data_IF_907765777061
#
_entry.id   IF_907765777061
#
_cell.length_a   1.000
_cell.length_b   1.000
_cell.length_c   1.000
_cell.angle_alpha   90.00
_cell.angle_beta   90.00
_cell.angle_gamma   90.00
#
_symmetry.space_group_name_H-M   'P 1'
#
loop_
_entity.id
_entity.type
_entity.pdbx_description
1 polymer ?
#
# COMPACT_ATOMS: atom_id res chain seq x y z
N UNK A 1 9.03 -12.24 -17.30
CA UNK A 1 8.28 -11.44 -17.84
C UNK A 1 7.78 -10.83 -16.77
N UNK A 2 7.67 -9.42 -17.37
CA UNK A 2 7.45 -8.16 -16.20
C UNK A 2 5.91 -8.32 -16.47
N UNK A 3 5.18 -8.46 -15.55
CA UNK A 3 3.77 -7.96 -16.26
C UNK A 3 3.25 -6.19 -16.12
N UNK A 4 3.94 -5.29 -16.72
CA UNK A 4 3.32 -4.03 -16.20
C UNK A 4 1.99 -3.81 -16.41
N UNK A 5 0.99 -4.44 -17.13
CA UNK A 5 -0.41 -3.80 -16.60
C UNK A 5 -0.68 -4.27 -15.38
N UNK A 6 0.25 -5.28 -14.74
CA UNK A 6 -0.24 -5.79 -13.03
C UNK A 6 0.17 -4.48 -12.07
N UNK A 7 1.13 -3.75 -12.45
CA UNK A 7 1.69 -2.65 -11.79
C UNK A 7 0.69 -1.36 -12.06
N UNK A 8 -0.20 -1.87 -12.69
CA UNK A 8 -0.94 -0.23 -13.03
C UNK A 8 -2.70 -0.84 -12.62
N UNK A 9 -2.84 -1.93 -12.11
CA UNK A 9 -4.27 -2.77 -12.02
C UNK A 9 -4.55 -1.83 -10.80
N UNK A 10 -5.86 -2.09 -10.62
CA UNK A 10 -6.80 -1.89 -9.59
C UNK A 10 -7.96 -2.75 -9.34
N UNK A 11 -8.11 -3.91 -8.54
CA UNK A 11 -8.86 -4.82 -8.32
C UNK A 11 -9.27 -5.18 -6.50
N UNK A 12 -10.41 -5.53 -6.53
CA UNK A 12 -10.73 -6.74 -4.83
C UNK A 12 -11.31 -7.75 -5.24
N UNK A 13 -11.22 -8.13 -3.97
CA UNK A 13 -11.59 -9.21 -3.61
C UNK A 13 -12.59 -9.51 -2.55
N UNK A 14 -14.12 -9.71 -2.60
CA UNK A 14 -14.57 -9.21 -1.53
C UNK A 14 -14.29 -11.04 -0.82
N UNK A 15 -14.85 -10.74 0.31
CA UNK A 15 -15.07 -11.54 1.32
C UNK A 15 -13.58 -12.72 1.30
N UNK A 16 -12.57 -11.82 1.19
CA UNK A 16 -10.77 -12.62 1.43
C UNK A 16 -11.05 -12.37 2.96
N UNK A 17 -11.85 -11.55 3.89
CA UNK A 17 -11.82 -12.42 5.17
C UNK A 17 -13.62 -12.71 5.53
N UNK A 18 -13.67 -13.96 6.38
CA UNK A 18 -15.13 -13.37 6.84
C UNK A 18 -15.05 -13.03 8.13
N UNK A 19 -16.94 -12.95 8.28
CA UNK A 19 -16.76 -12.27 9.44
C UNK A 19 -16.18 -12.90 11.13
N UNK A 20 -16.48 -14.06 11.23
CA UNK A 20 -15.42 -14.54 12.34
C UNK A 20 -13.47 -14.20 11.83
N UNK A 21 -13.37 -14.31 11.36
CA UNK A 21 -11.52 -13.74 10.79
C UNK A 21 -11.25 -12.79 11.02
N UNK A 22 -12.30 -11.99 10.26
CA UNK A 22 -12.56 -9.89 11.29
C UNK A 22 -12.41 -9.80 12.69
N UNK A 23 -13.64 -10.72 13.10
CA UNK A 23 -13.72 -10.47 14.61
C UNK A 23 -12.68 -10.31 15.38
N UNK A 24 -11.98 -11.95 14.89
CA UNK A 24 -10.60 -12.40 15.84
C UNK A 24 -9.34 -11.31 15.35
N UNK A 25 -8.93 -11.00 13.82
CA UNK A 25 -8.38 -9.70 13.55
C UNK A 25 -8.48 -8.47 14.60
N UNK A 26 -9.89 -8.16 14.71
CA UNK A 26 -9.67 -6.99 15.64
C UNK A 26 -9.75 -7.62 17.12
N UNK A 27 -9.61 -8.42 17.52
CA UNK A 27 -9.73 -8.66 19.32
C UNK A 27 -8.20 -9.14 19.26
N UNK A 28 -7.56 -9.88 18.66
CA UNK A 28 -6.03 -9.61 18.55
C UNK A 28 -4.97 -8.18 18.55
N UNK A 29 -5.41 -7.39 17.44
CA UNK A 29 -5.21 -6.15 17.39
C UNK A 29 -5.33 -5.44 18.23
N UNK A 30 -6.59 -5.22 19.36
CA UNK A 30 -7.02 -4.57 20.22
C UNK A 30 -5.96 -4.88 21.81
N UNK A 31 -6.00 -5.82 21.68
CA UNK A 31 -5.29 -7.01 22.93
C UNK A 31 -3.87 -6.35 22.64
N UNK A 32 -3.17 -6.46 21.81
CA UNK A 32 -1.72 -6.31 21.54
C UNK A 32 -1.54 -4.88 22.03
N UNK A 33 -2.08 -4.35 20.87
CA UNK A 33 -2.22 -2.55 21.37
C UNK A 33 -2.82 -2.09 23.05
N UNK A 34 -3.55 -3.00 23.54
CA UNK A 34 -3.49 -2.76 24.90
C UNK A 34 -2.39 -2.90 25.73
N UNK A 35 -1.95 -3.83 25.05
CA UNK A 35 -0.78 -4.78 26.00
C UNK A 35 0.39 -3.75 26.03
N UNK A 36 1.08 -3.32 24.78
CA UNK A 36 1.96 -2.94 24.24
C UNK A 36 2.12 -1.30 24.40
N UNK A 37 1.11 -0.80 24.75
CA UNK A 37 0.77 0.71 24.64
C UNK A 37 0.70 1.34 23.47
N UNK A 38 -0.49 1.48 23.03
CA UNK A 38 -0.71 1.77 21.92
C UNK A 38 0.07 3.32 21.39
N UNK A 39 0.28 4.51 22.38
CA UNK A 39 1.26 5.74 21.62
C UNK A 39 2.63 5.20 21.13
N UNK A 40 2.71 4.08 20.90
CA UNK A 40 4.02 3.75 20.94
C UNK A 40 4.54 3.91 19.41
N UNK A 41 3.18 2.98 19.06
CA UNK A 41 2.67 3.01 17.49
C UNK A 41 2.00 3.85 16.72
N UNK A 42 1.77 4.89 17.74
CA UNK A 42 0.80 6.41 17.55
C UNK A 42 1.79 7.27 17.82
N UNK A 43 1.20 8.32 18.40
CA UNK A 43 2.07 9.69 18.86
C UNK A 43 3.02 9.71 19.43
N UNK A 44 3.74 8.46 19.56
CA UNK A 44 5.33 8.60 19.88
C UNK A 44 6.00 7.49 18.97
N UNK A 45 5.23 7.08 17.63
CA UNK A 45 6.02 6.42 16.64
C UNK A 45 7.26 7.43 16.06
N UNK A 46 8.48 6.96 15.41
CA UNK A 46 9.37 7.72 15.25
C UNK A 46 9.78 7.43 13.70
N UNK A 47 9.18 6.30 13.29
CA UNK A 47 9.76 5.43 12.04
C UNK A 47 8.27 5.11 11.58
N UNK A 48 8.23 5.14 9.93
CA UNK A 48 7.32 5.16 8.96
C UNK A 48 7.93 3.68 8.61
N UNK A 49 6.98 2.88 7.99
CA UNK A 49 7.34 2.38 6.70
C UNK A 49 7.64 2.66 5.05
N UNK A 50 7.23 4.06 4.97
CA UNK A 50 7.21 4.59 4.12
C UNK A 50 8.82 5.85 4.36
N UNK A 51 9.62 5.43 3.18
CA UNK A 51 10.81 5.78 3.09
C UNK A 51 11.00 7.06 1.49
N UNK A 52 11.45 8.02 2.29
CA UNK A 52 12.17 8.90 1.08
C UNK A 52 13.47 9.31 0.78
N UNK A 53 13.83 9.08 -0.32
CA UNK A 53 15.11 9.01 -0.88
C UNK A 53 15.64 10.49 -0.49
N UNK A 54 17.09 10.41 1.09
CA UNK A 54 17.39 11.60 0.90
C UNK A 54 16.58 12.94 2.06
N UNK A 55 15.55 11.77 2.82
CA UNK A 55 15.09 12.50 3.82
C UNK A 55 14.83 11.56 5.08
N UNK A 56 14.70 12.18 6.10
CA UNK A 56 14.88 11.46 7.67
C UNK A 56 13.46 11.20 7.53
N UNK A 57 13.12 9.92 8.55
CA UNK A 57 11.80 9.05 8.64
C UNK A 57 11.25 10.73 9.22
N UNK A 58 11.07 11.59 10.06
CA UNK A 58 10.12 12.62 10.44
C UNK A 58 10.22 13.50 9.28
N UNK A 59 10.84 13.68 8.53
CA UNK A 59 10.48 14.66 7.39
C UNK A 59 9.12 13.71 6.43
N UNK A 60 9.64 11.95 5.95
CA UNK A 60 8.77 11.67 5.26
C UNK A 60 7.83 11.01 5.89
N UNK A 61 7.15 11.54 7.33
CA UNK A 61 6.10 11.23 8.01
C UNK A 61 5.36 12.44 7.89
N UNK A 62 5.94 13.48 8.10
CA UNK A 62 5.49 15.16 8.21
C UNK A 62 4.90 14.93 6.57
N UNK A 63 5.34 14.37 5.62
CA UNK A 63 5.06 14.43 3.80
C UNK A 63 3.81 13.50 3.97
N UNK A 64 4.03 12.23 4.55
CA UNK A 64 3.07 11.35 4.02
C UNK A 64 1.89 11.42 4.94
N UNK A 65 2.10 11.15 6.28
CA UNK A 65 1.29 11.19 7.22
C UNK A 65 1.53 12.48 8.23
N UNK A 66 0.84 13.78 7.36
CA UNK A 66 1.14 15.06 8.04
C UNK A 66 0.43 14.99 9.82
N UNK A 67 -1.17 14.36 9.88
CA UNK A 67 -2.02 14.07 11.04
C UNK A 67 -1.56 12.78 11.96
N UNK A 68 -0.19 11.98 11.44
CA UNK A 68 0.18 10.70 12.55
C UNK A 68 -1.26 9.85 11.84
N UNK A 69 -1.00 8.76 12.15
CA UNK A 69 -1.79 7.18 12.34
C UNK A 69 -0.86 6.51 13.53
N UNK A 70 -1.78 5.08 13.96
CA UNK A 70 -0.99 4.15 13.83
C UNK A 70 -0.50 3.09 13.38
N UNK A 71 0.61 2.27 13.29
CA UNK A 71 1.08 1.38 12.57
C UNK A 71 1.75 0.94 13.36
N UNK A 72 2.03 -0.74 13.47
CA UNK A 72 2.72 -2.08 13.43
C UNK A 72 2.96 -2.31 12.27
N UNK A 73 4.17 -2.05 12.44
CA UNK A 73 4.58 -3.56 11.17
C UNK A 73 5.55 -4.64 11.12
N UNK A 74 5.28 -4.64 13.04
CA UNK A 74 5.38 -6.13 13.08
C UNK A 74 4.22 -6.75 13.93
N UNK A 75 3.30 -7.37 13.59
CA UNK A 75 1.69 -7.83 13.98
C UNK A 75 1.68 -9.04 14.81
N UNK A 76 1.29 -9.18 15.83
CA UNK A 76 0.79 -10.50 16.63
C UNK A 76 0.74 -11.84 15.29
N UNK A 77 1.74 -12.57 15.62
CA UNK A 77 1.72 -14.36 15.04
C UNK A 77 0.69 -14.61 14.43
N UNK A 78 -0.44 -14.61 15.54
CA UNK A 78 -1.63 -15.02 15.24
C UNK A 78 -2.32 -14.17 14.19
N UNK A 79 -2.26 -12.74 13.76
CA UNK A 79 -2.96 -12.25 12.96
C UNK A 79 -2.16 -12.27 11.71
N UNK A 80 -0.67 -12.66 11.87
CA UNK A 80 -0.16 -12.86 10.58
C UNK A 80 -0.67 -14.04 9.74
N UNK A 81 -0.76 -15.25 10.65
CA UNK A 81 -1.12 -16.51 10.27
C UNK A 81 -2.40 -16.29 9.60
N UNK A 82 -3.37 -16.03 10.39
CA UNK A 82 -4.67 -15.68 9.98
C UNK A 82 -4.74 -15.01 8.53
N UNK A 83 -3.63 -14.24 8.52
CA UNK A 83 -4.21 -13.17 6.89
C UNK A 83 -3.37 -13.94 5.54
N UNK A 84 -2.49 -14.82 6.44
CA UNK A 84 -1.85 -15.53 5.19
C UNK A 84 -2.57 -16.99 4.95
N UNK A 85 -3.27 -17.16 5.62
CA UNK A 85 -4.16 -17.95 5.19
C UNK A 85 -4.98 -17.71 4.55
N UNK A 86 -5.55 -16.36 4.80
CA UNK A 86 -6.70 -15.47 4.02
C UNK A 86 -6.07 -15.40 2.32
N UNK A 87 -5.05 -14.77 1.82
CA UNK A 87 -4.32 -14.61 1.11
C UNK A 87 -4.14 -16.07 0.24
N UNK A 88 -3.31 -17.07 0.79
CA UNK A 88 -3.65 -18.56 0.23
C UNK A 88 -4.78 -18.85 -0.49
N UNK A 89 -6.10 -18.84 0.73
CA UNK A 89 -7.45 -19.27 0.02
C UNK A 89 -7.89 -18.28 -1.31
N UNK A 90 -7.53 -16.97 -1.50
CA UNK A 90 -7.58 -16.01 -2.12
C UNK A 90 -6.64 -16.38 -3.59
N UNK A 91 -5.58 -16.47 -3.58
CA UNK A 91 -4.66 -17.00 -4.87
C UNK A 91 -5.24 -17.37 -5.77
N UNK A 92 -6.28 -17.68 -6.36
CA UNK A 92 -6.64 -18.61 -7.88
C UNK A 92 -7.21 -17.36 -8.29
N UNK A 93 -8.02 -16.23 -7.38
CA UNK A 93 -8.70 -15.29 -7.63
C UNK A 93 -7.55 -14.40 -7.68
N UNK A 94 -6.90 -13.91 -7.16
CA UNK A 94 -5.64 -13.10 -7.18
C UNK A 94 -4.93 -13.50 -9.17
N UNK A 95 -4.42 -14.60 -9.00
CA UNK A 95 -3.73 -14.98 -10.33
C UNK A 95 -4.73 -14.89 -11.27
N UNK A 96 -5.85 -14.69 -11.59
CA UNK A 96 -6.94 -14.05 -12.62
C UNK A 96 -6.71 -12.52 -12.67
N UNK A 97 -6.39 -11.75 -11.89
CA UNK A 97 -6.00 -10.22 -12.30
C UNK A 97 -4.68 -10.06 -12.24
N UNK A 98 -3.73 -10.54 -11.55
CA UNK A 98 -2.41 -10.75 -11.59
C UNK A 98 -1.30 -11.75 -11.29
N UNK A 99 -1.49 -12.65 -12.33
CA UNK A 99 -1.08 -13.78 -12.33
C UNK A 99 0.48 -13.92 -12.52
N UNK A 100 1.24 -12.90 -11.80
CA UNK A 100 2.33 -12.58 -11.88
C UNK A 100 3.00 -12.61 -9.93
N UNK A 101 2.08 -12.97 -9.57
CA UNK A 101 1.63 -12.94 -7.84
C UNK A 101 2.41 -14.27 -7.42
N UNK A 102 3.53 -14.48 -6.57
CA UNK A 102 3.90 -15.75 -6.06
C UNK A 102 3.56 -15.81 -4.66
N UNK A 103 3.44 -14.88 -3.88
CA UNK A 103 3.31 -14.33 -2.17
C UNK A 103 3.32 -12.93 -2.21
N UNK A 104 2.80 -12.54 -0.39
CA UNK A 104 3.03 -11.55 0.01
C UNK A 104 3.90 -11.26 1.25
N UNK A 105 4.53 -10.16 1.07
CA UNK A 105 5.24 -9.95 2.75
C UNK A 105 4.55 -9.65 3.83
N UNK A 106 5.14 -9.73 4.57
CA UNK A 106 4.53 -9.54 5.96
C UNK A 106 3.90 -8.49 6.15
N UNK A 107 2.45 -9.17 6.79
CA UNK A 107 1.59 -7.71 6.98
C UNK A 107 1.75 -6.70 8.04
N UNK A 108 1.46 -5.20 7.96
CA UNK A 108 1.22 -4.12 8.68
C UNK A 108 -0.17 -3.70 9.11
N UNK A 109 -0.09 -3.51 10.43
CA UNK A 109 -1.61 -2.97 10.23
C UNK A 109 -0.89 -1.68 10.73
N UNK A 110 -2.76 -0.56 10.39
CA UNK A 110 -2.27 0.59 10.35
C UNK A 110 -4.00 1.33 10.49
N UNK A 111 -4.42 2.11 11.37
CA UNK A 111 -4.94 2.49 11.84
C UNK A 111 -5.32 4.52 11.79
N UNK A 112 -6.37 4.75 11.38
CA UNK A 112 -5.88 6.00 11.02
C UNK A 112 -7.59 6.49 12.05
N UNK A 113 -7.49 7.69 13.16
CA UNK A 113 -8.62 8.18 13.32
C UNK A 113 -9.22 9.98 12.73
N UNK A 114 -9.86 10.73 13.71
CA UNK A 114 -10.10 11.70 13.19
C UNK A 114 -9.33 12.57 12.56
N UNK A 115 -9.18 13.39 11.08
CA UNK A 115 -8.26 13.91 10.62
C UNK A 115 -7.05 13.23 10.24
N UNK A 116 -6.48 11.98 10.10
CA UNK A 116 -5.64 11.39 10.22
C UNK A 116 -6.20 11.08 8.90
N UNK A 117 -4.93 10.56 7.88
CA UNK A 117 -4.98 10.13 6.53
C UNK A 117 -3.20 9.73 5.85
N UNK A 118 -3.03 9.29 5.06
CA UNK A 118 -1.84 9.06 4.15
C UNK A 118 -2.49 9.96 2.60
N UNK A 119 -1.01 10.59 2.35
CA UNK A 119 -1.14 11.51 1.35
C UNK A 119 -1.23 10.31 0.27
N UNK A 120 -1.28 11.20 -1.43
CA UNK A 120 -0.91 10.14 -2.32
C UNK A 120 0.29 9.78 -2.57
N UNK A 121 0.72 8.48 -2.54
CA UNK A 121 1.99 8.02 -2.80
C UNK A 121 1.99 6.81 -3.28
N UNK A 122 2.78 6.46 -3.68
CA UNK A 122 3.82 5.30 -4.73
C UNK A 122 4.38 4.10 -3.69
N UNK A 123 3.41 2.99 -3.56
CA UNK A 123 4.16 1.96 -2.66
C UNK A 123 5.63 1.34 -3.32
N UNK A 124 6.78 2.01 -2.92
CA UNK A 124 8.55 2.17 -2.27
C UNK A 124 8.53 0.89 -3.76
N UNK A 125 8.53 1.78 -4.51
CA UNK A 125 9.68 0.73 -5.71
C UNK A 125 11.10 0.78 -5.45
N UNK A 126 11.37 -0.35 -4.86
CA UNK A 126 13.18 -0.68 -4.74
C UNK A 126 14.14 0.18 -5.36
N UNK A 127 14.93 0.38 -4.93
CA UNK A 127 16.01 1.00 -5.24
C UNK A 127 16.35 0.61 -6.84
N UNK A 128 16.23 -0.63 -6.85
CA UNK A 128 16.25 -1.30 -8.14
C UNK A 128 14.99 -2.18 -8.12
N UNK A 129 14.56 -1.50 -9.39
CA UNK A 129 12.83 -1.91 -9.61
C UNK A 129 12.96 -3.31 -10.64
N UNK A 130 14.42 -3.53 -10.89
CA UNK A 130 14.23 -5.37 -11.80
C UNK A 130 14.90 -6.11 -10.50
N UNK A 131 15.47 -5.43 -9.62
CA UNK A 131 15.96 -6.52 -8.95
C UNK A 131 14.79 -8.08 -8.20
N UNK A 132 14.85 -9.14 -8.04
CA UNK A 132 14.07 -9.68 -7.41
C UNK A 132 14.45 -9.90 -6.09
N UNK A 133 12.98 -10.10 -5.23
CA UNK A 133 11.53 -10.38 -5.32
C UNK A 133 11.22 -9.48 -5.72
N UNK A 134 10.34 -8.69 -7.15
CA UNK A 134 9.58 -7.99 -7.52
C UNK A 134 8.38 -7.19 -6.67
N UNK A 135 8.10 -6.14 -6.13
CA UNK A 135 7.03 -5.88 -5.68
C UNK A 135 5.69 -4.90 -6.71
N UNK A 136 4.87 -5.49 -7.06
CA UNK A 136 3.92 -5.47 -8.38
C UNK A 136 2.93 -5.25 -7.99
N UNK A 137 2.19 -5.28 -6.23
CA UNK A 137 1.35 -4.14 -6.15
C UNK A 137 1.23 -4.08 -4.49
N UNK A 138 0.19 -3.37 -4.30
CA UNK A 138 -0.13 -3.55 -2.70
C UNK A 138 -0.98 -4.23 -2.29
N UNK A 139 -1.31 -4.75 -1.48
CA UNK A 139 -2.72 -5.52 -1.15
C UNK A 139 -3.10 -4.72 0.80
N UNK A 140 -4.60 -4.31 0.32
CA UNK A 140 -5.31 -3.21 1.68
C UNK A 140 -6.74 -4.00 1.87
N UNK A 141 -6.69 -4.84 3.36
CA UNK A 141 -8.05 -5.54 3.78
C UNK A 141 -8.19 -4.48 4.99
N UNK A 142 -9.53 -4.13 4.69
CA UNK A 142 -10.46 -3.31 6.02
C UNK A 142 -11.04 -4.22 6.60
N UNK A 143 -10.99 -4.25 8.38
CA UNK A 143 -11.48 -4.42 8.92
C UNK A 143 -12.31 -3.88 10.04
N UNK A 144 -12.46 -2.92 10.11
CA UNK A 144 -12.93 -1.72 10.72
C UNK A 144 -13.40 -0.37 9.45
N UNK A 145 -14.61 0.04 9.47
CA UNK A 145 -14.66 1.23 8.05
C UNK A 145 -14.94 2.06 9.39
N UNK A 146 -14.69 3.24 8.94
CA UNK A 146 -14.96 4.91 9.83
C UNK A 146 -16.64 4.93 9.24
N UNK A 147 -17.03 5.82 10.56
CA UNK A 147 -18.30 6.30 10.31
C UNK A 147 -18.63 7.65 8.91
N UNK A 148 -17.36 7.91 8.55
CA UNK A 148 -17.37 9.15 7.72
C UNK A 148 -15.89 9.36 7.35
N UNK A 149 -15.50 9.71 5.80
CA UNK A 149 -14.30 9.77 5.67
C UNK A 149 -13.56 8.69 5.42
N UNK A 150 -12.14 8.75 5.20
CA UNK A 150 -11.52 7.85 5.17
C UNK A 150 -11.69 6.65 4.40
N UNK A 151 -11.92 6.85 2.58
CA UNK A 151 -11.66 6.60 1.78
C UNK A 151 -10.84 5.93 1.15
N UNK A 152 -10.10 4.77 0.58
CA UNK A 152 -8.99 4.64 -0.15
C UNK A 152 -8.89 5.36 -1.38
N UNK A 153 -8.73 5.58 -2.02
CA UNK A 153 -8.11 6.70 -3.52
C UNK A 153 -6.68 6.14 -4.07
N UNK A 154 -7.12 6.25 -5.28
CA UNK A 154 -6.06 6.55 -6.75
C UNK A 154 -6.15 7.62 -7.41
N UNK A 155 -4.90 8.31 -7.18
CA UNK A 155 -5.10 9.20 -8.38
C UNK A 155 -4.33 9.07 -9.68
N UNK A 156 -4.72 9.39 -11.09
CA UNK A 156 -4.56 9.69 -12.47
C UNK A 156 -3.67 10.53 -12.59
N UNK A 157 -2.88 11.14 -13.32
CA UNK A 157 -2.17 12.40 -14.23
C UNK A 157 -1.78 11.84 -15.16
N UNK A 158 -1.66 13.52 -16.61
CA UNK A 158 -1.57 13.29 -17.41
C UNK A 158 0.25 13.87 -17.36
N UNK A 159 0.67 14.45 -16.41
CA UNK A 159 1.75 14.72 -16.58
C UNK A 159 2.73 13.94 -16.73
N UNK A 160 3.49 14.25 -17.89
CA UNK A 160 5.10 13.44 -18.65
C UNK A 160 6.16 13.78 -17.60
N UNK A 161 6.08 14.93 -16.94
CA UNK A 161 6.87 14.98 -15.79
C UNK A 161 7.09 13.75 -14.69
N UNK A 162 5.91 13.42 -14.08
CA UNK A 162 5.72 12.50 -13.33
C UNK A 162 6.50 11.05 -14.48
N UNK A 163 6.79 10.61 -15.48
CA UNK A 163 6.82 9.76 -16.18
C UNK A 163 8.11 9.81 -17.02
N UNK A 164 8.85 11.18 -16.92
CA UNK A 164 9.81 11.06 -18.37
C UNK A 164 11.09 11.08 -17.26
N UNK A 165 10.66 11.61 -16.29
CA UNK A 165 12.19 11.03 -15.26
C UNK A 165 12.93 9.70 -14.89
N UNK A 166 11.83 8.58 -15.50
CA UNK A 166 12.52 7.21 -15.45
C UNK A 166 12.66 7.00 -17.07
N UNK A 167 13.15 7.52 -17.62
CA UNK A 167 13.49 7.19 -19.18
C UNK A 167 14.93 6.72 -19.02
N UNK A 168 15.26 5.74 -18.56
CA UNK A 168 16.55 5.28 -18.38
C UNK A 168 17.05 4.62 -20.04
N UNK A 169 17.41 5.45 -20.89
CA UNK A 169 17.89 5.02 -22.00
C UNK A 169 18.04 3.29 -21.89
N UNK A 170 18.35 2.68 -21.04
CA UNK A 170 18.62 1.19 -20.65
C UNK A 170 17.24 0.02 -20.76
N UNK A 171 16.35 0.71 -20.82
CA UNK A 171 15.58 -0.20 -20.68
C UNK A 171 15.22 -1.42 -21.16
N UNK A 172 16.09 -1.67 -22.31
CA UNK A 172 16.40 -2.90 -23.09
C UNK A 172 16.94 -3.81 -22.07
N UNK A 173 18.23 -3.63 -21.76
CA UNK A 173 19.43 -4.02 -20.73
C UNK A 173 18.82 -4.78 -19.73
N UNK A 174 17.50 -4.45 -19.50
CA UNK A 174 16.53 -4.81 -18.39
C UNK A 174 15.39 -5.73 -18.50
N UNK A 175 15.29 -5.76 -19.60
CA UNK A 175 14.10 -6.73 -20.43
C UNK A 175 12.69 -5.65 -20.67
N UNK A 176 12.76 -4.82 -20.67
CA UNK A 176 11.84 -3.91 -21.19
C UNK A 176 11.43 -3.39 -22.58
N UNK A 177 10.66 -3.68 -22.94
CA UNK A 177 10.62 -2.93 -24.27
C UNK A 177 11.27 -0.92 -24.03
N UNK A 178 11.79 -0.39 -25.35
CA UNK A 178 12.00 1.14 -25.33
C UNK A 178 10.70 1.76 -25.27
N UNK A 179 10.86 2.75 -24.14
CA UNK A 179 9.93 3.86 -23.79
C UNK A 179 9.07 3.23 -22.95
N UNK A 180 9.23 1.66 -22.19
CA UNK A 180 8.57 1.14 -21.19
C UNK A 180 9.55 1.08 -19.63
N UNK A 181 9.41 1.98 -19.11
CA UNK A 181 10.39 1.52 -17.79
C UNK A 181 9.06 2.16 -16.21
N UNK A 182 9.50 1.18 -15.81
CA UNK A 182 8.78 1.04 -14.57
C UNK A 182 9.20 1.77 -13.41
N UNK A 183 9.94 2.12 -13.16
CA UNK A 183 10.22 3.18 -12.01
C UNK A 183 10.10 5.15 -12.61
N UNK A 184 8.74 5.08 -11.73
CA UNK A 184 9.20 6.68 -11.92
C UNK A 184 9.77 6.67 -10.61
N UNK A 185 11.04 7.64 -10.20
CA UNK A 185 11.55 8.06 -9.31
C UNK A 185 10.30 8.60 -8.22
N UNK A 186 10.32 7.61 -7.11
CA UNK A 186 9.09 8.47 -5.96
C UNK A 186 9.48 9.79 -5.97
N UNK A 187 8.25 10.55 -6.26
CA UNK A 187 8.62 11.79 -6.76
C UNK A 187 8.79 12.46 -5.26
N UNK A 188 9.34 13.40 -5.21
CA UNK A 188 9.57 14.25 -4.04
C UNK A 188 8.27 15.05 -4.08
N UNK A 189 7.28 14.21 -2.87
CA UNK A 189 5.86 14.59 -3.03
C UNK A 189 5.31 15.99 -1.98
N UNK A 190 7.19 16.57 -1.31
CA UNK A 190 6.96 18.05 -0.74
C UNK A 190 7.35 18.89 -2.27
N UNK A 191 7.53 18.73 -3.37
CA UNK A 191 8.14 19.53 -4.51
C UNK A 191 6.71 20.00 -4.57
N UNK A 192 6.84 21.54 -5.02
CA UNK A 192 5.68 22.48 -5.32
C UNK A 192 4.96 21.59 -6.90
N UNK A 193 5.67 21.15 -7.54
CA UNK A 193 5.61 20.71 -9.36
C UNK A 193 4.46 19.92 -8.33
N UNK A 194 5.29 18.73 -7.51
CA UNK A 194 4.17 17.73 -7.78
C UNK A 194 2.62 18.24 -6.62
N UNK A 195 2.73 19.26 -6.38
CA UNK A 195 1.14 19.77 -5.00
C UNK A 195 0.46 20.48 -6.74
N UNK A 196 1.22 20.82 -7.48
CA UNK A 196 0.74 21.58 -8.55
C UNK A 196 0.08 20.74 -9.84
N UNK A 197 0.51 19.37 -9.90
CA UNK A 197 0.20 19.04 -10.70
C UNK A 197 -1.18 18.48 -11.56
N UNK A 198 -1.97 18.57 -11.99
CA UNK A 198 -3.24 18.03 -12.28
C UNK A 198 -3.30 16.60 -12.35
N UNK A 199 -4.54 16.55 -11.43
CA UNK A 199 -5.30 14.72 -10.92
C UNK A 199 -6.01 14.85 -11.43
N UNK A 200 -6.90 13.60 -11.46
CA UNK A 200 -8.07 12.86 -11.06
C UNK A 200 -8.00 11.99 -10.19
N UNK A 201 -8.36 11.99 -9.17
CA UNK A 201 -9.04 11.20 -8.16
C UNK A 201 -10.35 9.87 -8.01
N UNK A 202 -10.01 8.92 -8.02
CA UNK A 202 -11.16 7.65 -7.84
C UNK A 202 -11.07 7.23 -6.28
N UNK A 203 -12.06 7.41 -5.53
CA UNK A 203 -12.46 6.85 -4.44
C UNK A 203 -13.26 5.90 -4.33
N UNK A 204 -12.75 4.95 -2.89
CA UNK A 204 -13.94 4.40 -2.76
C UNK A 204 -13.63 3.47 -1.52
N UNK A 205 -14.58 3.32 -0.44
CA UNK A 205 -14.85 2.20 0.93
C UNK A 205 -15.40 1.01 0.76
N UNK A 206 -14.53 0.46 0.74
CA UNK A 206 -14.79 -1.20 0.81
C UNK A 206 -15.32 -1.56 2.13
N UNK A 207 -16.35 -2.92 2.19
CA UNK A 207 -17.03 -3.27 3.25
C UNK A 207 -15.59 -3.99 3.81
N UNK A 208 -15.55 -4.13 5.14
CA UNK A 208 -15.23 -4.95 5.65
C UNK A 208 -15.08 -6.40 5.63
N UNK A 209 -13.72 -7.00 5.32
CA UNK A 209 -13.20 -8.23 4.68
C UNK A 209 -12.92 -8.26 3.26
N UNK A 210 -13.28 -7.05 2.87
CA UNK A 210 -13.04 -6.95 1.60
C UNK A 210 -11.45 -6.23 1.02
N UNK A 211 -10.56 -6.96 0.12
CA UNK A 211 -8.96 -6.98 0.05
C UNK A 211 -9.10 -6.12 -1.55
N UNK A 212 -8.88 -4.56 -1.66
CA UNK A 212 -8.14 -4.01 -2.40
C UNK A 212 -6.84 -4.00 -2.99
N UNK A 213 -6.54 -4.19 -4.75
CA UNK A 213 -5.45 -4.29 -4.49
C UNK A 213 -4.99 -3.43 -5.74
N UNK A 214 -3.91 -2.82 -5.50
CA UNK A 214 -3.33 -1.80 -6.15
C UNK A 214 -2.15 -2.09 -6.85
N UNK A 215 -2.17 -2.02 -8.26
CA UNK A 215 -0.48 -1.48 -8.87
C UNK A 215 0.20 -0.69 -7.80
N UNK A 216 1.95 -1.16 -7.88
CA UNK A 216 2.87 -0.40 -7.62
C UNK A 216 3.09 1.02 -7.83
N UNK A 217 2.81 0.79 -9.09
CA UNK A 217 2.92 2.25 -9.89
C UNK A 217 1.35 3.34 -9.98
N UNK A 218 0.53 3.19 -9.04
CA UNK A 218 -0.72 3.73 -8.70
C UNK A 218 -0.16 4.65 -7.87
N UNK A 219 -0.17 5.93 -7.84
CA UNK A 219 -0.29 7.44 -6.40
C UNK A 219 -2.02 6.74 -5.68
N UNK A 220 -1.53 6.28 -4.66
CA UNK A 220 -2.76 5.94 -4.09
C UNK A 220 -3.05 6.59 -2.68
N UNK A 221 -4.03 6.32 -1.64
CA UNK A 221 -3.76 7.12 -0.54
C UNK A 221 -5.18 6.84 0.37
N UNK A 222 -5.38 7.47 1.57
CA UNK A 222 -6.08 7.43 2.69
C UNK A 222 -7.17 8.54 2.93
N UNK A 223 -8.08 8.94 2.28
CA UNK A 223 -8.82 10.63 2.28
C UNK A 223 -8.65 10.62 4.45
N UNK A 224 -8.54 11.66 4.65
CA UNK A 224 -9.35 11.77 6.07
C UNK A 224 -10.20 11.40 6.56
N UNK A 225 -9.77 10.65 7.52
CA UNK A 225 -11.00 10.23 8.49
C UNK A 225 -11.49 11.56 9.19
N UNK A 226 -13.32 11.08 8.76
CA UNK A 226 -14.05 13.07 9.23
C UNK A 226 -14.85 12.36 10.98
N UNK A 227 -15.00 11.59 10.85
CA UNK A 227 -15.75 10.34 12.20
C UNK A 227 -15.45 9.01 12.47
N UNK A 228 -15.10 8.85 13.23
CA UNK A 228 -14.92 7.11 13.92
C UNK A 228 -13.29 6.94 13.52
N UNK A 229 -13.30 5.31 12.89
CA UNK A 229 -11.93 5.41 12.77
C UNK A 229 -11.82 4.11 11.78
N UNK A 230 -10.65 4.17 10.72
CA UNK A 230 -10.57 3.09 9.85
C UNK A 230 -9.55 2.06 10.49
N UNK A 231 -9.79 0.91 10.65
CA UNK A 231 -8.87 0.25 10.67
C UNK A 231 -8.43 -0.74 9.42
N UNK A 232 -7.22 -1.32 9.26
CA UNK A 232 -6.91 -2.05 8.01
C UNK A 232 -5.72 -2.75 8.29
N UNK A 233 -5.43 -4.25 7.76
CA UNK A 233 -4.41 -4.79 7.01
C UNK A 233 -3.38 -4.21 5.68
N UNK A 234 -2.51 -3.73 5.80
CA UNK A 234 -1.56 -3.84 4.46
C UNK A 234 -0.28 -4.39 4.37
N UNK A 235 -0.18 -4.58 3.10
CA UNK A 235 1.09 -6.09 2.43
C UNK A 235 1.45 -5.58 1.17
N UNK A 236 2.48 -6.27 0.61
CA UNK A 236 2.82 -5.53 -0.98
C UNK A 236 3.18 -7.53 -1.36
N UNK A 237 2.43 -7.39 -2.92
CA UNK A 237 2.12 -8.24 -3.63
C UNK A 237 3.57 -8.53 -4.45
N UNK A 238 4.49 -10.09 -4.37
CA UNK A 238 5.40 -10.03 -5.06
C UNK A 238 5.67 -11.24 -5.98
N UNK A 239 6.18 -10.75 -7.10
CA UNK A 239 6.56 -12.05 -7.92
C UNK A 239 7.72 -12.37 -7.66
N UNK A 240 8.09 -13.82 -6.99
CA UNK A 240 9.58 -14.23 -7.71
C UNK A 240 10.15 -14.52 -8.70
N UNK A 241 11.21 -14.84 -8.98
CA UNK A 241 12.25 -15.23 -10.07
C UNK A 241 11.64 -16.41 -10.47
N UNK A 242 10.96 -16.96 -11.64
CA UNK A 242 11.12 -18.35 -12.12
C UNK A 242 12.09 -18.93 -11.78
N UNK A 243 12.51 -20.48 -10.97
CA UNK A 243 12.90 -21.30 -11.19
C UNK A 243 12.96 -22.06 -12.28
N UNK A 244 13.69 -21.47 -13.09
CA UNK A 244 13.34 -22.61 -14.47
C UNK A 244 14.41 -23.79 -14.78
#
# INVERSE_FOLDING_TARGET
>A
MIHIAETVTVGSIEGFLDTEEQARLAAVMNDFLTKEDRTRFGTQRATSIHEMPGHSHEQAMAVYEPAGRVEVPEIPKEAEQLLQHAFDRARPALSRVMPSISACRPWTYVEYGPGQHITGHLDGIAPDPLAWPRQIAGISVVIHEPEAGGAFYVESTSSDRLWSTCLDHNAQAHGYADGMWLAHDGADHSADWYAAMPRTRWSVSPAPGTALLYGSQLTHGTEPVTRGRVAKFISWLIAEKDQG
#
